data_IF_346282655258
#
_entry.id   IF_346282655258
#
_cell.length_a   1.000
_cell.length_b   1.000
_cell.length_c   1.000
_cell.angle_alpha   90.00
_cell.angle_beta   90.00
_cell.angle_gamma   90.00
#
_symmetry.space_group_name_H-M   'P 1'
#
loop_
_entity.id
_entity.type
_entity.pdbx_description
1 polymer ?
#
# COMPACT_ATOMS: atom_id res chain seq x y z
N UNK A 1 -6.21 3.98 -1.65
CA UNK A 1 -6.78 4.01 -0.56
C UNK A 1 -8.43 2.83 -1.01
N UNK A 2 -8.34 2.41 0.13
CA UNK A 2 -9.24 1.22 0.33
C UNK A 2 -10.63 2.17 1.57
N UNK A 3 -11.71 1.65 1.53
CA UNK A 3 -12.52 2.31 2.56
C UNK A 3 -13.91 0.78 2.31
N UNK A 4 -14.88 0.97 3.10
CA UNK A 4 -16.25 0.31 2.65
C UNK A 4 -16.82 0.87 1.59
N UNK A 5 -17.60 -0.06 1.00
CA UNK A 5 -18.55 0.06 -0.20
C UNK A 5 -19.68 1.21 0.22
N UNK A 6 -19.81 1.07 1.44
CA UNK A 6 -20.93 2.27 1.59
C UNK A 6 -20.32 3.73 1.75
N UNK A 7 -19.35 3.96 1.94
CA UNK A 7 -18.54 5.21 1.98
C UNK A 7 -18.50 6.01 0.63
N UNK A 8 -18.68 7.43 0.93
CA UNK A 8 -18.43 7.85 -0.25
C UNK A 8 -17.20 7.70 -1.12
N UNK A 9 -17.73 7.78 -2.64
CA UNK A 9 -16.78 7.14 -3.37
C UNK A 9 -15.62 8.56 -4.20
N UNK A 10 -14.80 8.89 -4.46
CA UNK A 10 -14.05 9.18 -4.67
C UNK A 10 -12.79 8.67 -6.06
N UNK A 11 -13.07 8.80 -7.39
CA UNK A 11 -12.00 7.85 -8.34
C UNK A 11 -10.85 8.18 -8.10
N UNK A 12 -10.40 9.44 -7.66
CA UNK A 12 -9.05 9.93 -7.12
C UNK A 12 -8.96 11.09 -5.75
N UNK A 13 -7.86 10.80 -4.75
CA UNK A 13 -7.87 11.31 -3.71
C UNK A 13 -6.56 11.90 -3.25
N UNK A 14 -6.31 13.28 -2.85
CA UNK A 14 -5.51 13.87 -2.31
C UNK A 14 -5.33 13.51 -0.49
N UNK A 15 -4.09 13.51 0.12
CA UNK A 15 -3.78 12.63 1.71
C UNK A 15 -5.03 13.89 2.29
N UNK A 16 -4.82 15.31 1.96
CA UNK A 16 -5.66 16.08 3.02
C UNK A 16 -7.38 15.40 2.83
N UNK A 17 -7.41 14.41 2.24
CA UNK A 17 -9.29 14.28 1.97
C UNK A 17 -9.69 12.45 2.67
N UNK A 18 -8.25 12.38 3.52
CA UNK A 18 -8.57 11.43 4.28
C UNK A 18 -8.81 11.93 5.57
N UNK A 19 -9.31 11.10 5.76
CA UNK A 19 -10.15 11.49 7.31
C UNK A 19 -9.06 10.30 8.24
N UNK A 20 -7.83 10.86 8.91
CA UNK A 20 -6.23 10.17 9.39
C UNK A 20 -6.92 9.26 10.76
N UNK A 21 -8.19 9.95 11.46
CA UNK A 21 -8.44 9.19 12.79
C UNK A 21 -9.58 7.79 12.71
N UNK A 22 -9.67 7.40 11.30
CA UNK A 22 -10.23 6.50 10.45
C UNK A 22 -9.63 5.43 9.89
N UNK A 23 -8.11 6.03 9.85
CA UNK A 23 -6.74 5.36 8.70
C UNK A 23 -6.16 4.45 9.45
N UNK A 24 -6.44 3.24 9.28
CA UNK A 24 -5.97 2.03 9.99
C UNK A 24 -4.87 1.64 9.28
N UNK A 25 -3.61 1.53 9.85
CA UNK A 25 -1.81 1.42 9.29
C UNK A 25 -1.62 0.13 10.03
N UNK A 26 -0.45 -0.57 9.41
CA UNK A 26 -0.15 -1.60 10.28
C UNK A 26 1.21 -1.30 11.53
N UNK A 27 1.07 -2.19 12.09
CA UNK A 27 1.63 -2.59 13.20
C UNK A 27 3.09 -1.49 13.06
N UNK A 28 4.02 -1.38 14.59
CA UNK A 28 5.70 -1.09 14.16
C UNK A 28 6.08 -1.88 13.65
N UNK A 29 7.27 -1.43 13.01
CA UNK A 29 8.23 -2.55 12.21
C UNK A 29 7.96 -2.77 10.89
N UNK A 30 6.45 -2.23 10.15
CA UNK A 30 6.41 -2.57 8.62
C UNK A 30 6.79 -1.65 8.23
N UNK A 31 7.68 -1.31 7.37
CA UNK A 31 7.98 0.01 6.47
C UNK A 31 6.68 0.20 5.34
N UNK A 32 6.18 -0.30 5.48
CA UNK A 32 4.07 -0.09 4.88
C UNK A 32 4.09 1.37 5.33
N UNK A 33 3.60 1.15 6.88
CA UNK A 33 2.97 2.35 7.96
C UNK A 33 4.23 3.23 7.51
N UNK A 34 5.63 3.73 7.15
CA UNK A 34 6.59 4.44 7.42
C UNK A 34 6.35 5.22 6.01
N UNK A 35 5.72 4.30 4.41
CA UNK A 35 5.73 4.15 3.56
C UNK A 35 4.41 5.75 3.42
N UNK A 36 3.19 5.16 3.77
CA UNK A 36 2.01 5.68 3.89
C UNK A 36 1.85 7.14 4.73
N UNK A 37 2.98 7.36 5.62
CA UNK A 37 3.19 8.42 6.47
C UNK A 37 4.03 9.53 5.86
N UNK A 38 5.02 9.07 4.95
CA UNK A 38 5.83 9.42 4.06
C UNK A 38 5.30 10.37 2.61
N UNK A 39 3.99 9.21 2.12
CA UNK A 39 3.30 9.79 0.70
C UNK A 39 2.40 10.46 1.45
N UNK A 40 1.78 10.66 2.22
CA UNK A 40 0.96 11.72 2.78
C UNK A 40 1.09 12.94 3.58
N UNK A 41 2.14 13.01 4.29
CA UNK A 41 3.41 14.16 4.41
C UNK A 41 2.89 13.85 6.34
N UNK A 42 2.42 13.18 6.82
CA UNK A 42 1.81 13.14 8.06
C UNK A 42 2.60 12.53 8.87
N UNK A 43 2.52 13.46 10.21
CA UNK A 43 3.36 13.28 11.44
C UNK A 43 3.11 12.31 11.84
N UNK A 44 4.10 11.39 12.22
CA UNK A 44 3.72 10.21 13.17
C UNK A 44 3.21 10.41 14.50
N UNK A 45 2.98 11.56 15.39
CA UNK A 45 1.71 11.73 16.38
C UNK A 45 0.91 12.03 16.20
N UNK A 46 -0.16 11.70 15.00
CA UNK A 46 -1.07 11.39 14.83
C UNK A 46 -1.98 10.54 15.26
N UNK A 47 -3.29 10.29 15.88
CA UNK A 47 -3.60 9.00 16.46
C UNK A 47 -4.63 8.53 15.28
N UNK A 48 -3.71 7.16 15.11
CA UNK A 48 -4.71 6.15 13.97
C UNK A 48 -5.88 5.41 14.55
N UNK A 49 -6.69 4.74 14.14
CA UNK A 49 -7.87 4.25 14.72
C UNK A 49 -7.70 3.03 15.15
N UNK A 50 -6.65 2.31 14.54
CA UNK A 50 -6.07 0.92 14.46
C UNK A 50 -4.87 0.23 13.92
N UNK A 51 -4.36 -0.88 14.79
CA UNK A 51 -3.09 -1.39 14.04
C UNK A 51 -3.04 -2.33 13.59
N UNK A 52 -3.06 -3.22 12.79
CA UNK A 52 -2.96 -4.29 12.47
C UNK A 52 -1.47 -5.12 11.68
N UNK A 53 -1.10 -6.38 12.26
CA UNK A 53 -0.51 -7.23 11.91
C UNK A 53 0.12 -7.40 10.51
N UNK A 54 -1.25 -7.66 10.05
CA UNK A 54 -1.03 -8.11 8.43
C UNK A 54 -2.16 -7.17 7.58
N UNK A 55 -1.42 -7.13 6.39
CA UNK A 55 -2.94 -6.59 5.67
C UNK A 55 -3.88 -7.01 5.20
N UNK A 56 -4.06 -8.19 5.03
CA UNK A 56 -5.06 -9.25 4.91
C UNK A 56 -5.70 -9.11 6.34
N UNK A 57 -5.42 -8.64 7.58
CA UNK A 57 -6.58 -8.25 8.52
C UNK A 57 -7.01 -6.74 8.23
N UNK A 58 -6.26 -6.13 7.63
CA UNK A 58 -6.91 -4.96 7.36
C UNK A 58 -7.69 -4.78 6.51
N UNK A 59 -7.65 -5.60 5.44
CA UNK A 59 -8.78 -5.38 4.35
C UNK A 59 -10.12 -6.21 4.80
N UNK A 60 -9.77 -7.27 6.33
CA UNK A 60 -11.14 -7.52 6.99
C UNK A 60 -11.51 -6.88 7.32
N UNK A 61 -11.28 -5.58 8.10
CA UNK A 61 -11.28 -4.49 9.63
C UNK A 61 -12.23 -3.87 8.18
N UNK A 62 -11.70 -3.58 7.31
CA UNK A 62 -12.17 -2.55 6.33
C UNK A 62 -13.71 -3.00 5.67
N UNK A 63 -13.33 -4.45 5.37
CA UNK A 63 -14.76 -5.16 5.04
C UNK A 63 -15.64 -5.00 5.82
N UNK A 64 -15.07 -4.92 7.41
CA UNK A 64 -16.92 -4.88 8.18
C UNK A 64 -16.86 -3.34 8.58
N UNK A 65 -16.54 -2.43 7.71
CA UNK A 65 -17.05 -1.12 8.31
C UNK A 65 -16.01 -0.18 9.50
N UNK A 66 -15.01 -1.12 9.75
CA UNK A 66 -13.96 0.11 10.69
C UNK A 66 -13.14 0.65 10.41
N UNK A 67 -13.32 1.30 9.84
CA UNK A 67 -12.59 2.37 8.88
C UNK A 67 -12.30 2.25 7.41
N UNK A 68 -10.70 2.80 7.07
CA UNK A 68 -9.90 3.12 5.61
C UNK A 68 -8.58 2.38 5.64
N UNK A 69 -7.84 1.76 4.73
CA UNK A 69 -6.58 1.78 5.09
C UNK A 69 -5.81 2.34 3.54
N UNK A 70 -5.07 2.40 3.13
CA UNK A 70 -3.74 2.26 2.41
C UNK A 70 -2.77 1.11 1.99
N UNK A 71 -2.91 0.47 1.23
CA UNK A 71 -2.46 -0.61 0.15
C UNK A 71 -1.51 -0.24 -0.99
N UNK A 72 -0.44 -1.14 -0.86
CA UNK A 72 0.40 -1.26 -2.51
C UNK A 72 -0.47 -1.61 -3.75
N UNK A 73 -0.49 -0.83 -4.78
CA UNK A 73 -1.16 -1.22 -5.98
C UNK A 73 -0.63 -2.45 -6.13
N UNK A 74 0.06 -3.22 -6.00
CA UNK A 74 0.41 -4.21 -6.64
C UNK A 74 -0.31 -5.40 -5.72
N UNK A 75 -1.16 -5.24 -4.60
CA UNK A 75 -1.97 -5.74 -3.47
C UNK A 75 -3.25 -5.98 -4.31
N UNK A 76 -4.12 -5.21 -4.68
CA UNK A 76 -5.61 -4.70 -5.21
C UNK A 76 -5.71 -6.40 -5.81
N UNK A 77 -4.92 -6.74 -6.98
CA UNK A 77 -5.18 -7.52 -7.56
C UNK A 77 -5.83 -8.65 -6.75
N UNK A 78 -5.03 -9.21 -5.68
CA UNK A 78 -4.99 -10.49 -4.99
C UNK A 78 -6.06 -10.18 -3.02
N UNK A 79 -6.23 -8.93 -2.66
CA UNK A 79 -6.73 -8.51 -1.70
C UNK A 79 -7.41 -7.59 -1.86
N UNK A 80 -8.03 -6.97 -3.27
CA UNK A 80 -8.99 -6.21 -3.25
C UNK A 80 -10.55 -6.71 -4.06
N UNK A 81 -9.83 -7.15 -5.58
CA UNK A 81 -10.77 -7.50 -6.20
C UNK A 81 -11.67 -8.42 -6.07
N UNK A 82 -11.36 -9.54 -5.02
CA UNK A 82 -12.08 -10.50 -4.70
C UNK A 82 -13.24 -9.87 -3.27
N UNK A 83 -13.53 -8.76 -3.38
CA UNK A 83 -13.69 -8.48 -2.28
C UNK A 83 -15.00 -7.33 -2.14
N UNK A 84 -16.21 -7.74 -2.24
CA UNK A 84 -17.81 -7.08 -2.87
C UNK A 84 -17.79 -5.98 -2.13
N UNK A 85 -17.20 -5.99 -0.67
CA UNK A 85 -17.70 -4.93 0.66
C UNK A 85 -16.46 -3.71 0.61
N UNK A 86 -15.57 -3.52 -0.53
CA UNK A 86 -14.91 -2.51 -0.40
C UNK A 86 -14.69 -1.71 -2.15
N UNK A 87 -14.54 -0.84 -1.86
CA UNK A 87 -13.80 -0.12 -3.02
C UNK A 87 -12.54 0.74 -2.43
N UNK A 88 -11.93 1.16 -3.66
CA UNK A 88 -10.79 1.73 -4.03
C UNK A 88 -10.66 2.84 -4.87
N UNK A 89 -9.50 3.54 -4.22
CA UNK A 89 -9.03 4.94 -4.48
C UNK A 89 -8.12 5.36 -4.90
N UNK A 90 -7.75 5.86 -6.13
CA UNK A 90 -6.12 6.48 -6.31
C UNK A 90 -5.65 7.49 -5.26
N UNK A 91 -4.43 7.00 -4.64
CA UNK A 91 -3.83 8.33 -3.77
C UNK A 91 -3.27 8.86 -5.04
N UNK A 92 -3.32 10.19 -5.39
CA UNK A 92 -3.08 11.53 -6.41
C UNK A 92 -1.98 12.25 -5.51
N UNK A 93 -1.13 11.70 -4.93
CA UNK A 93 0.07 12.58 -3.99
C UNK A 93 1.39 12.40 -5.42
N UNK A 94 2.72 13.20 -4.89
CA UNK A 94 3.69 13.41 -6.09
C UNK A 94 4.22 11.67 -5.61
N UNK A 95 5.05 11.09 -6.83
CA UNK A 95 5.63 9.89 -6.16
C UNK A 95 7.38 10.27 -6.36
N UNK A 96 7.94 9.47 -5.96
CA UNK A 96 7.76 7.64 -5.55
C UNK A 96 7.32 7.84 -4.38
N UNK A 97 6.26 6.84 -4.23
CA UNK A 97 5.72 6.70 -2.90
C UNK A 97 6.53 4.90 -1.77
N UNK A 98 7.18 4.23 -2.73
CA UNK A 98 7.67 3.58 -2.25
C UNK A 98 8.61 3.02 -3.79
N UNK A 99 10.36 2.83 -3.07
CA UNK A 99 11.36 2.09 -4.42
C UNK A 99 11.23 0.76 -3.45
N UNK A 100 11.71 -0.26 -4.44
CA UNK A 100 11.96 -1.83 -3.89
C UNK A 100 12.96 -1.64 -4.55
N UNK A 101 14.05 -2.27 -3.82
CA UNK A 101 15.58 -2.45 -3.95
C UNK A 101 16.19 -4.05 -3.54
N UNK A 102 17.04 -4.66 -4.77
CA UNK A 102 17.71 -5.84 -4.15
C UNK A 102 19.36 -5.73 -3.17
N UNK A 103 19.06 -5.92 -2.41
CA UNK A 103 20.21 -5.66 -1.21
C UNK A 103 21.08 -6.99 -1.03
N UNK A 104 22.35 -6.96 -1.83
CA UNK A 104 23.58 -8.38 -1.91
C UNK A 104 24.45 -7.88 -0.66
N UNK A 105 25.44 -8.30 -0.05
CA UNK A 105 26.91 -8.46 0.13
C UNK A 105 27.34 -8.10 -0.64
N UNK A 106 28.20 -7.38 -0.46
CA UNK A 106 29.57 -6.90 -1.92
C UNK A 106 30.31 -8.60 -2.13
N UNK A 107 30.35 -9.41 -0.80
CA UNK A 107 31.17 -10.64 -1.26
C UNK A 107 30.43 -11.75 -1.74
N UNK A 108 29.44 -11.23 -2.18
CA UNK A 108 27.97 -12.40 -2.42
C UNK A 108 29.10 -12.60 -4.08
N UNK A 109 28.97 -14.36 -3.91
CA UNK A 109 29.74 -14.78 -5.38
C UNK A 109 29.30 -14.78 -6.36
N UNK A 110 27.75 -15.07 -6.27
CA UNK A 110 26.98 -15.72 -7.45
C UNK A 110 25.77 -13.90 -7.96
N UNK A 111 26.78 -12.91 -8.31
CA UNK A 111 25.87 -12.10 -8.80
C UNK A 111 25.33 -11.96 -10.38
N UNK A 112 25.75 -13.17 -11.05
CA UNK A 112 24.97 -13.71 -12.07
C UNK A 112 23.15 -14.08 -11.65
N UNK A 113 23.13 -14.59 -10.78
CA UNK A 113 22.15 -15.20 -10.28
C UNK A 113 20.76 -14.21 -9.70
N UNK A 114 21.83 -13.14 -8.82
CA UNK A 114 21.37 -11.88 -8.60
C UNK A 114 20.48 -11.23 -9.77
N UNK A 115 21.07 -10.58 -11.32
CA UNK A 115 20.99 -10.21 -12.32
C UNK A 115 19.47 -10.68 -12.40
N UNK A 116 19.54 -12.11 -12.58
CA UNK A 116 18.31 -12.85 -13.15
C UNK A 116 17.01 -12.60 -12.32
N UNK A 117 17.58 -12.84 -11.41
CA UNK A 117 16.26 -12.44 -10.55
C UNK A 117 16.10 -10.93 -10.53
N UNK A 118 16.54 -9.65 -10.51
CA UNK A 118 16.53 -8.07 -11.01
C UNK A 118 15.42 -8.40 -12.06
N UNK A 119 15.66 -9.02 -13.09
CA UNK A 119 15.21 -9.13 -14.42
C UNK A 119 13.72 -9.73 -14.28
N UNK A 120 13.86 -10.65 -13.52
CA UNK A 120 12.32 -10.75 -13.31
C UNK A 120 11.04 -10.65 -12.64
N UNK A 121 11.87 -10.13 -11.48
CA UNK A 121 11.27 -8.68 -10.48
C UNK A 121 10.87 -7.78 -11.79
N UNK A 122 11.74 -7.07 -12.08
CA UNK A 122 11.75 -5.56 -13.10
C UNK A 122 10.46 -5.82 -13.58
N UNK A 123 10.21 -7.57 -14.73
CA UNK A 123 9.23 -7.98 -15.30
C UNK A 123 7.99 -8.07 -14.98
N UNK A 124 7.77 -8.78 -13.88
CA UNK A 124 6.62 -9.02 -12.75
C UNK A 124 6.26 -7.85 -12.89
N UNK A 125 6.81 -6.46 -11.80
CA UNK A 125 6.04 -5.28 -11.35
C UNK A 125 5.93 -4.44 -12.74
N UNK A 126 6.69 -4.38 -13.59
CA UNK A 126 6.63 -4.11 -14.71
C UNK A 126 4.73 -4.07 -14.93
N UNK A 127 4.37 -4.99 -14.89
CA UNK A 127 2.38 -5.62 -15.24
C UNK A 127 1.58 -4.97 -13.98
N UNK A 128 2.21 -3.93 -12.97
CA UNK A 128 1.73 -3.50 -12.39
C UNK A 128 1.65 -1.63 -12.53
N UNK A 129 2.86 -1.24 -12.90
CA UNK A 129 3.13 -0.36 -13.58
C UNK A 129 2.54 0.38 -14.53
N UNK A 130 1.60 -0.29 -15.79
CA UNK A 130 1.30 -0.41 -16.99
C UNK A 130 -0.46 0.04 -16.43
N UNK A 131 -0.68 -0.41 -15.64
CA UNK A 131 -2.28 -0.37 -15.11
C UNK A 131 -2.58 0.78 -14.05
N UNK A 132 -1.85 1.80 -14.65
CA UNK A 132 -1.96 3.60 -13.81
C UNK A 132 -2.90 4.10 -14.75
N UNK A 133 -3.67 4.11 -15.30
CA UNK A 133 -4.71 4.66 -16.45
C UNK A 133 -6.21 4.83 -15.89
#
# INVERSE_FOLDING_TARGET
YVSHKNNEYKKALKAKDINFSELMLLDDGHCLKNHVLAACKINDNQQFSMEASSLTTLIQLVANNMGSTLVPHMSIKHLINANSMIKKSILNEPGPHRELAIVVRQTYADIENVMLLIDIFKNELGKYSENIQ
#
